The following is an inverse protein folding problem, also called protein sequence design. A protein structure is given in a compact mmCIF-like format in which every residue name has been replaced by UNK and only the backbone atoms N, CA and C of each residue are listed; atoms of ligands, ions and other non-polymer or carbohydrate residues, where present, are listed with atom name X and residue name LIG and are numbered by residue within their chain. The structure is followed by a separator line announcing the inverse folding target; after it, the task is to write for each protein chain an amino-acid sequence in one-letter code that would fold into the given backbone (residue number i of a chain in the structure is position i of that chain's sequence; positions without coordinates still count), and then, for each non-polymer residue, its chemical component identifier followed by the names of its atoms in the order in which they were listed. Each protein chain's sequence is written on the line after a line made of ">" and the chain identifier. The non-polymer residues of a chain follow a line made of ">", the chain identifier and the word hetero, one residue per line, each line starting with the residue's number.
data_IF_557527486208
#
_entry.id   IF_557527486208
#
_cell.length_a   1.000
_cell.length_b   1.000
_cell.length_c   1.000
_cell.angle_alpha   90.00
_cell.angle_beta   90.00
_cell.angle_gamma   90.00
#
_symmetry.space_group_name_H-M   'P 1'
#
loop_
_entity.id
_entity.type
_entity.pdbx_description
1 polymer ?
#
# COMPACT_ATOMS: atom_id res chain seq x y z
N UNK A 1 16.13 21.73 -5.15
CA UNK A 1 16.24 20.77 -5.91
C UNK A 1 15.91 19.03 -5.80
N UNK A 2 14.68 18.70 -6.25
CA UNK A 2 14.88 17.04 -5.41
C UNK A 2 15.40 16.01 -6.37
N UNK A 3 16.07 15.58 -6.55
CA UNK A 3 16.32 14.38 -7.07
C UNK A 3 15.46 13.52 -7.14
N UNK A 4 14.39 13.06 -7.46
CA UNK A 4 13.31 12.13 -7.06
C UNK A 4 12.91 11.06 -8.08
N UNK A 5 14.51 11.08 -8.44
CA UNK A 5 14.00 9.82 -10.11
C UNK A 5 14.50 8.35 -9.32
N UNK A 6 13.91 7.46 -9.98
CA UNK A 6 14.07 6.23 -9.97
C UNK A 6 15.72 5.76 -9.95
N UNK A 7 16.30 6.82 -10.46
CA UNK A 7 17.90 6.14 -10.28
C UNK A 7 18.89 6.72 -9.03
N UNK A 8 18.11 7.08 -8.09
CA UNK A 8 18.70 6.93 -6.49
C UNK A 8 18.99 5.40 -5.49
N UNK A 9 17.69 4.62 -5.80
CA UNK A 9 17.64 3.53 -5.66
C UNK A 9 19.06 2.39 -5.99
N UNK A 10 20.00 1.88 -5.15
CA UNK A 10 20.11 0.61 -5.06
C UNK A 10 18.97 -0.45 -4.94
N UNK A 11 18.88 -1.18 -6.22
CA UNK A 11 18.17 -2.08 -5.74
C UNK A 11 18.87 -3.04 -5.42
N UNK A 12 19.27 -3.39 -4.43
CA UNK A 12 19.58 -4.67 -3.76
C UNK A 12 18.79 -5.62 -3.95
N UNK A 13 19.18 -6.79 -4.05
CA UNK A 13 18.60 -8.59 -3.98
C UNK A 13 17.66 -8.30 -2.83
N UNK A 14 17.49 -7.60 -2.07
CA UNK A 14 16.89 -7.85 -0.90
C UNK A 14 15.05 -6.67 -1.30
N UNK A 15 15.30 -5.96 -2.17
CA UNK A 15 14.36 -4.82 -2.70
C UNK A 15 13.73 -5.43 -4.21
N UNK A 16 14.66 -5.86 -4.54
CA UNK A 16 14.56 -6.20 -6.21
C UNK A 16 12.61 -6.98 -6.15
N UNK A 17 12.74 -7.95 -5.49
CA UNK A 17 11.17 -8.74 -5.38
C UNK A 17 9.58 -7.91 -5.18
N UNK A 18 9.95 -6.36 -4.30
CA UNK A 18 8.91 -5.80 -4.09
C UNK A 18 8.95 -4.58 -5.09
N UNK A 19 10.06 -4.61 -6.21
CA UNK A 19 9.83 -3.65 -7.07
C UNK A 19 9.35 -4.18 -8.46
N UNK A 20 9.56 -5.59 -8.78
CA UNK A 20 8.98 -6.59 -9.67
C UNK A 20 7.37 -6.45 -9.27
N UNK A 21 6.68 -6.55 -8.09
CA UNK A 21 5.88 -6.07 -7.62
C UNK A 21 4.64 -4.79 -7.93
N UNK A 22 5.76 -3.75 -7.43
CA UNK A 22 5.13 -2.40 -8.12
C UNK A 22 4.94 -2.40 -9.63
N UNK A 23 5.87 -2.67 -10.43
CA UNK A 23 6.27 -2.67 -11.98
C UNK A 23 4.45 -3.96 -12.47
N UNK A 24 4.59 -5.13 -11.56
CA UNK A 24 3.36 -5.67 -12.23
C UNK A 24 1.60 -5.31 -11.98
N UNK A 25 1.88 -3.83 -11.91
CA UNK A 25 0.27 -3.29 -11.56
C UNK A 25 0.03 -2.83 -13.25
N UNK A 26 -1.35 -2.83 -13.31
CA UNK A 26 -2.27 -3.43 -12.62
C UNK A 26 -2.81 -5.03 -12.39
N UNK A 27 -2.31 -5.91 -13.24
CA UNK A 27 -2.28 -7.14 -12.89
C UNK A 27 -2.08 -8.08 -11.92
N UNK A 28 -2.29 -7.63 -10.65
CA UNK A 28 -1.94 -8.49 -9.26
C UNK A 28 -3.00 -8.98 -9.32
N UNK A 29 -2.30 -10.30 -8.87
CA UNK A 29 -3.35 -11.59 -8.20
C UNK A 29 -4.26 -11.46 -7.31
N UNK A 30 -5.18 -12.30 -7.30
CA UNK A 30 -6.10 -11.99 -6.39
C UNK A 30 -7.70 -11.47 -6.64
N UNK A 31 -8.36 -11.96 -5.65
CA UNK A 31 -9.88 -11.28 -5.96
C UNK A 31 -10.04 -9.97 -5.36
N UNK A 32 -8.75 -8.96 -4.63
CA UNK A 32 -8.75 -7.90 -4.48
C UNK A 32 -7.41 -7.33 -5.05
N UNK A 33 -7.54 -6.16 -6.25
CA UNK A 33 -6.27 -5.94 -6.55
C UNK A 33 -5.24 -4.79 -5.26
N UNK A 34 -4.60 -5.65 -4.47
CA UNK A 34 -3.87 -4.91 -2.85
C UNK A 34 -2.55 -5.79 -2.75
N UNK A 35 -1.85 -4.84 -2.75
CA UNK A 35 -0.16 -5.67 -2.20
C UNK A 35 -0.13 -5.08 -1.13
N UNK A 36 0.85 -5.77 -0.35
CA UNK A 36 1.29 -5.36 0.42
C UNK A 36 2.55 -5.89 0.88
N UNK A 37 3.57 -4.56 1.15
CA UNK A 37 4.83 -4.75 1.43
C UNK A 37 5.40 -4.15 2.72
N UNK A 38 6.11 -5.61 3.36
CA UNK A 38 6.55 -5.69 4.53
C UNK A 38 7.69 -5.92 4.89
N UNK A 39 8.46 -5.23 5.43
CA UNK A 39 9.79 -4.93 5.99
C UNK A 39 9.62 -4.04 7.19
N UNK A 40 11.01 -3.92 7.70
CA UNK A 40 11.55 -3.27 9.21
C UNK A 40 11.96 -1.64 8.69
N UNK A 41 11.56 -0.56 9.72
CA UNK A 41 12.06 0.60 9.20
C UNK A 41 13.21 0.85 8.50
N UNK A 42 13.04 1.98 7.72
CA UNK A 42 14.26 2.39 6.54
C UNK A 42 14.46 1.53 5.72
N UNK A 43 14.02 0.33 5.12
CA UNK A 43 14.19 -0.47 4.17
C UNK A 43 12.98 -0.08 2.61
N UNK A 44 12.96 1.30 2.89
CA UNK A 44 12.75 1.24 1.36
C UNK A 44 11.49 1.45 1.06
N UNK A 45 10.96 1.24 1.89
CA UNK A 45 9.05 0.66 1.28
C UNK A 45 8.61 2.50 1.04
N UNK A 46 8.43 3.49 1.65
CA UNK A 46 8.06 4.55 1.24
C UNK A 46 8.36 4.99 -0.08
N UNK A 47 9.99 4.89 -0.40
CA UNK A 47 10.16 5.28 -1.76
C UNK A 47 9.49 4.42 -2.76
N UNK A 48 9.30 2.73 -2.56
CA UNK A 48 8.77 2.60 -3.48
C UNK A 48 7.03 2.50 -3.63
N UNK A 49 6.56 2.76 -2.43
CA UNK A 49 5.06 3.95 -2.35
C UNK A 49 4.97 4.90 -3.43
N UNK A 50 6.07 5.84 -3.35
CA UNK A 50 6.28 7.23 -4.00
C UNK A 50 6.34 6.53 -5.51
N UNK A 51 6.70 5.52 -6.01
CA UNK A 51 7.16 5.08 -7.49
C UNK A 51 6.14 4.80 -7.88
N UNK A 52 5.61 4.21 -7.04
CA UNK A 52 4.07 3.68 -7.55
C UNK A 52 2.78 4.89 -7.70
N UNK A 53 2.60 5.69 -6.73
CA UNK A 53 1.81 6.91 -6.50
C UNK A 53 1.84 7.81 -7.69
N UNK A 54 3.62 8.04 -8.27
CA UNK A 54 3.71 9.01 -9.76
C UNK A 54 3.22 7.86 -10.36
N UNK A 55 2.76 6.90 -10.35
CA UNK A 55 2.59 5.64 -11.83
C UNK A 55 1.12 5.44 -11.95
N UNK A 56 0.49 5.13 -10.51
CA UNK A 56 -0.91 5.23 -10.20
C UNK A 56 -1.66 6.28 -10.23
N UNK A 57 -1.57 7.17 -9.42
CA UNK A 57 -2.04 8.82 -8.94
C UNK A 57 -2.23 8.61 -7.88
N UNK A 58 -1.51 7.50 -7.00
CA UNK A 58 -2.18 7.22 -5.38
C UNK A 58 -2.19 7.97 -4.98
N UNK A 59 -3.37 8.27 -3.73
CA UNK A 59 -3.07 9.80 -2.33
C UNK A 59 -2.79 8.36 -1.41
N UNK A 60 -2.20 8.75 -0.31
CA UNK A 60 -1.61 8.62 0.74
C UNK A 60 -2.97 8.59 1.75
N UNK A 61 -3.35 7.51 2.63
CA UNK A 61 -4.82 7.45 3.09
C UNK A 61 -4.16 7.89 4.77
N UNK A 62 -4.54 8.32 5.12
CA UNK A 62 -4.60 8.10 6.85
C UNK A 62 -5.35 6.84 7.64
N UNK A 63 -5.25 6.15 8.16
CA UNK A 63 -6.15 4.74 9.07
C UNK A 63 -7.58 5.63 9.62
N UNK A 64 -7.43 6.94 9.73
CA UNK A 64 -9.02 7.76 10.34
C UNK A 64 -9.63 7.78 9.07
N UNK A 65 -9.11 8.00 7.89
CA UNK A 65 -9.78 8.90 6.52
C UNK A 65 -10.93 8.02 6.05
N UNK A 66 -10.72 6.85 6.31
CA UNK A 66 -11.65 5.44 5.20
C UNK A 66 -12.87 5.70 5.22
N UNK A 67 -13.60 7.40 4.94
CA UNK A 67 -14.69 7.45 4.54
C UNK A 67 -15.11 7.44 2.66
N UNK A 68 -16.16 7.17 2.37
CA UNK A 68 -16.34 7.24 1.60
C UNK A 68 -15.56 6.37 0.32
N UNK A 69 -16.14 6.13 -1.16
CA UNK A 69 -15.18 5.02 -1.86
C UNK A 69 -14.54 5.77 -2.64
N UNK A 70 -13.22 5.40 -2.52
CA UNK A 70 -12.36 6.27 -3.13
C UNK A 70 -11.62 6.63 -4.65
N UNK A 71 -11.86 7.88 -5.09
CA UNK A 71 -12.01 8.27 -6.12
C UNK A 71 -10.91 8.19 -7.10
N UNK A 72 -9.67 7.67 -6.14
CA UNK A 72 -8.18 7.34 -6.54
C UNK A 72 -7.37 6.26 -6.30
N UNK A 73 -6.14 5.35 -6.74
CA UNK A 73 -5.60 4.38 -6.12
C UNK A 73 -5.14 5.03 -5.03
N UNK A 74 -5.09 3.98 -3.73
CA UNK A 74 -4.78 4.28 -1.89
C UNK A 74 -3.61 3.85 -1.67
N UNK A 75 -2.82 4.48 -0.87
CA UNK A 75 -1.47 4.07 -0.34
C UNK A 75 -1.86 4.39 1.25
N UNK A 76 -1.51 3.04 2.18
CA UNK A 76 -1.85 2.92 3.11
C UNK A 76 -0.34 2.88 3.91
N UNK A 77 0.36 3.43 4.36
CA UNK A 77 1.65 3.67 5.43
C UNK A 77 1.37 3.53 6.55
N UNK A 78 1.73 2.19 7.37
CA UNK A 78 2.07 1.59 8.55
C UNK A 78 0.37 1.67 8.82
N UNK A 79 -0.31 1.14 8.60
CA UNK A 79 -1.74 0.62 9.57
C UNK A 79 -1.46 -0.09 11.02
N UNK A 80 -2.31 0.31 12.44
CA UNK A 80 -1.92 0.39 12.97
C UNK A 80 -3.58 -0.44 13.75
N UNK A 81 -2.49 -2.17 14.40
CA UNK A 81 -3.68 -3.00 15.06
C UNK A 81 -3.98 -2.80 16.04
N UNK A 82 -5.17 -3.19 16.62
CA UNK A 82 -5.69 -2.97 17.87
C UNK A 82 -6.79 -1.36 18.24
N UNK A 83 -7.09 -0.84 16.96
CA UNK A 83 -7.79 0.24 16.88
C UNK A 83 -9.04 -0.24 16.24
N UNK A 84 -10.10 -0.23 16.84
CA UNK A 84 -11.08 -1.05 16.32
C UNK A 84 -11.89 0.05 15.04
N UNK A 85 -11.62 1.39 15.15
CA UNK A 85 -11.50 2.33 14.11
C UNK A 85 -10.82 2.72 12.52
N UNK A 86 -9.58 1.65 12.93
CA UNK A 86 -8.77 1.62 11.73
C UNK A 86 -8.92 0.07 11.36
N UNK A 87 -9.16 -0.89 11.54
CA UNK A 87 -9.55 -2.18 11.17
C UNK A 87 -11.03 -2.18 10.79
N UNK A 88 -11.88 -1.58 11.11
CA UNK A 88 -13.47 -1.38 10.63
C UNK A 88 -13.10 0.02 9.07
N UNK A 89 -12.08 0.95 8.81
CA UNK A 89 -11.98 1.37 8.05
C UNK A 89 -11.00 1.08 6.97
N UNK A 90 -10.24 -0.53 7.34
CA UNK A 90 -9.21 -1.00 6.25
C UNK A 90 -10.52 -2.07 5.64
N UNK A 91 -11.12 -2.38 6.28
CA UNK A 91 -12.23 -3.50 5.56
C UNK A 91 -12.99 -2.51 4.99
N UNK A 92 -13.69 -1.18 5.46
CA UNK A 92 -14.47 -0.35 4.27
C UNK A 92 -13.70 -0.28 3.02
N UNK A 93 -12.42 0.30 2.95
CA UNK A 93 -11.58 1.07 2.00
C UNK A 93 -11.37 -0.28 0.66
N UNK A 94 -11.08 -1.80 1.44
CA UNK A 94 -11.17 -2.79 0.88
C UNK A 94 -12.26 -3.29 -0.13
N UNK A 95 -13.31 -3.28 0.45
CA UNK A 95 -14.76 -3.37 -0.30
C UNK A 95 -14.79 -2.44 -1.05
N UNK A 96 -14.83 -1.29 -0.69
CA UNK A 96 -15.05 0.30 -2.05
C UNK A 96 -14.05 0.10 -2.85
N UNK A 97 -13.02 -0.09 -3.00
CA UNK A 97 -11.68 -0.64 -3.71
C UNK A 97 -12.31 -1.44 -5.02
N UNK A 98 -12.64 -2.87 -4.27
CA UNK A 98 -13.21 -4.09 -5.25
C UNK A 98 -14.54 -3.25 -6.23
N UNK A 99 -15.09 -2.65 -5.51
CA UNK A 99 -16.36 -2.26 -6.00
C UNK A 99 -16.24 -0.99 -7.15
N UNK A 100 -14.73 -0.09 -7.19
CA UNK A 100 -14.67 1.13 -7.95
C UNK A 100 -13.68 0.75 -8.64
N UNK A 101 -12.81 -1.04 -8.70
CA UNK A 101 -11.66 -1.63 -9.46
C UNK A 101 -10.31 -0.67 -9.20
N UNK A 102 -10.16 -0.13 -8.17
CA UNK A 102 -8.92 0.78 -7.58
C UNK A 102 -8.21 -0.61 -7.13
N UNK A 103 -7.23 0.16 -6.88
CA UNK A 103 -5.76 -0.15 -6.23
C UNK A 103 -5.05 0.19 -5.29
N UNK A 104 -4.82 -0.82 -4.00
CA UNK A 104 -4.26 -0.13 -2.75
C UNK A 104 -3.13 -1.04 -2.66
N UNK A 105 -2.09 -0.28 -2.16
CA UNK A 105 -0.66 -0.70 -1.67
C UNK A 105 -0.55 0.08 -0.01
N UNK A 106 0.01 -1.24 0.65
CA UNK A 106 -0.05 -1.07 2.10
C UNK A 106 1.39 -1.41 2.48
N UNK A 107 1.63 -0.40 3.37
CA UNK A 107 2.94 -0.49 3.53
C UNK A 107 3.21 -1.23 5.30
N UNK A 108 3.74 -1.74 5.54
CA UNK A 108 3.54 -2.09 7.28
C UNK A 108 5.19 -2.72 7.73
N UNK A 109 5.45 -2.81 8.86
CA UNK A 109 6.16 -3.70 9.41
C UNK A 109 6.23 -5.32 9.64
N UNK A 110 5.25 -5.65 9.96
CA UNK A 110 4.15 -6.54 10.52
C UNK A 110 3.57 -7.23 8.91
N UNK A 111 3.06 -8.77 8.41
CA UNK A 111 2.08 -8.59 7.24
C UNK A 111 0.94 -8.70 7.93
N UNK A 112 0.15 -7.94 7.34
CA UNK A 112 -1.25 -7.49 7.76
C UNK A 112 -2.02 -8.40 7.69
N UNK A 113 -2.33 -9.90 6.78
CA UNK A 113 -2.09 -10.89 7.18
C UNK A 113 -2.25 -11.26 8.98
N UNK A 114 -1.09 -11.01 9.25
CA UNK A 114 -0.75 -11.32 10.46
C UNK A 114 -1.11 -10.04 12.26
N UNK A 115 -1.58 -9.38 11.38
CA UNK A 115 -2.39 -8.57 12.46
C UNK A 115 -3.45 -9.02 12.89
N UNK A 116 -3.62 -9.04 14.66
CA UNK A 116 -4.93 -10.04 15.25
C UNK A 116 -6.27 -8.85 14.78
N UNK A 117 -6.56 -9.15 13.73
CA UNK A 117 -7.77 -8.38 13.45
C UNK A 117 -8.89 -8.98 13.47
N UNK A 118 -10.03 -8.35 14.92
CA UNK A 118 -11.11 -8.88 14.97
C UNK A 118 -11.80 -8.12 14.15
N UNK A 119 -12.17 -8.82 12.82
CA UNK A 119 -13.15 -8.54 11.90
C UNK A 119 -14.50 -9.44 12.98
#
# INVERSE_FOLDING_TARGET
>A
MPAQGRDDFIISDCNKLAAEWIDRWPDWPGQFPVLNIVGPAASGKSHLAAVWQATSNAEILQPDGAGDAPASNIILDHPQSGDSAGEEGLFHCLNALNACGRSMLILSRTPVARMDWQL
#
